data_IF_173123710177
#
_entry.id   IF_173123710177
#
_cell.length_a   1.000
_cell.length_b   1.000
_cell.length_c   1.000
_cell.angle_alpha   90.00
_cell.angle_beta   90.00
_cell.angle_gamma   90.00
#
_symmetry.space_group_name_H-M   'P 1'
#
loop_
_entity.id
_entity.type
_entity.pdbx_description
1 polymer ?
#
# COMPACT_ATOMS: atom_id res chain seq x y z
N UNK A 1 13.27 -0.40 -9.35
CA UNK A 1 12.74 0.69 -9.40
C UNK A 1 10.78 0.43 -8.82
N UNK A 2 10.84 1.41 -7.79
CA UNK A 2 9.68 1.25 -7.20
C UNK A 2 8.79 2.31 -7.33
N UNK A 3 7.08 2.24 -8.03
CA UNK A 3 6.65 3.38 -7.89
C UNK A 3 5.27 3.17 -7.70
N UNK A 4 4.50 4.13 -7.76
CA UNK A 4 3.15 4.36 -6.90
C UNK A 4 2.22 5.11 -8.02
N UNK A 5 1.39 5.31 -7.79
CA UNK A 5 0.07 6.26 -8.51
C UNK A 5 -1.06 6.13 -7.42
N UNK A 6 -2.05 7.03 -7.87
CA UNK A 6 -3.61 6.62 -7.95
C UNK A 6 -3.62 6.45 -9.26
N UNK A 7 -4.94 4.89 -8.20
CA UNK A 7 -5.54 3.87 -9.19
C UNK A 7 -6.81 4.13 -9.40
N UNK A 8 -7.54 5.05 -8.93
CA UNK A 8 -9.26 5.93 -9.13
C UNK A 8 -9.25 7.14 -9.92
N UNK A 9 -10.20 7.31 -10.14
CA UNK A 9 -10.19 8.87 -10.91
C UNK A 9 -10.22 10.24 -9.92
N UNK A 10 -9.69 11.13 -10.29
CA UNK A 10 -9.14 12.29 -9.45
C UNK A 10 -10.85 12.95 -9.01
N UNK A 11 -10.81 13.23 -7.91
CA UNK A 11 -11.58 13.92 -7.30
C UNK A 11 -12.31 13.48 -6.21
N UNK A 12 -13.31 13.78 -5.93
CA UNK A 12 -14.53 13.34 -4.39
C UNK A 12 -15.12 12.12 -4.66
N UNK A 13 -14.73 11.20 -4.04
CA UNK A 13 -14.67 9.52 -3.84
C UNK A 13 -15.04 9.44 -2.86
N UNK A 14 -16.02 7.65 -2.64
CA UNK A 14 -16.25 7.26 -1.39
C UNK A 14 -14.85 6.14 -0.72
N UNK A 15 -13.85 6.11 -2.04
CA UNK A 15 -12.80 5.17 -1.64
C UNK A 15 -11.40 5.95 -3.06
N UNK A 16 -10.40 6.27 -2.32
CA UNK A 16 -9.54 6.41 -3.02
C UNK A 16 -8.57 4.94 -3.18
N UNK A 17 -8.20 4.64 -4.32
CA UNK A 17 -6.88 3.11 -4.33
C UNK A 17 -5.45 3.96 -4.37
N UNK A 18 -4.41 3.66 -4.01
CA UNK A 18 -3.20 4.05 -4.55
C UNK A 18 -2.55 2.47 -4.75
N UNK A 19 -1.67 2.47 -5.71
CA UNK A 19 -0.91 1.51 -5.60
C UNK A 19 0.59 1.35 -5.85
N UNK A 20 1.08 0.58 -4.68
CA UNK A 20 2.99 0.61 -5.15
C UNK A 20 3.24 -0.39 -5.64
N UNK A 21 4.30 -0.16 -6.77
CA UNK A 21 4.63 -1.48 -7.16
C UNK A 21 6.26 -1.48 -7.54
N UNK A 22 7.00 -2.68 -7.48
CA UNK A 22 8.47 -2.66 -7.51
C UNK A 22 9.04 -3.52 -6.45
N UNK A 23 10.11 -3.58 -6.27
CA UNK A 23 11.09 -4.40 -5.64
C UNK A 23 10.79 -3.60 -4.19
N UNK A 24 10.70 -2.65 -3.93
CA UNK A 24 10.50 -1.20 -2.22
C UNK A 24 8.75 -1.58 -2.07
N UNK A 25 7.95 -2.06 -2.43
CA UNK A 25 6.98 -2.35 -2.49
C UNK A 25 6.78 -2.52 -0.76
N UNK A 26 7.09 -3.81 -0.49
CA UNK A 26 6.75 -4.72 0.67
C UNK A 26 7.38 -3.66 1.73
N UNK A 27 8.34 -2.73 1.64
CA UNK A 27 9.16 -1.85 2.45
C UNK A 27 8.14 -0.65 2.63
N UNK A 28 7.80 0.12 1.58
CA UNK A 28 7.11 0.80 1.50
C UNK A 28 5.81 0.96 2.71
N UNK A 29 5.09 0.36 1.86
CA UNK A 29 3.92 -0.73 2.91
C UNK A 29 4.37 -0.77 4.23
N UNK A 30 5.24 -1.34 4.86
CA UNK A 30 5.98 -1.43 6.23
C UNK A 30 6.08 -0.34 6.88
N UNK A 31 6.47 0.54 6.23
CA UNK A 31 7.00 2.29 6.56
C UNK A 31 5.65 2.79 6.77
N UNK A 32 4.83 2.68 6.01
CA UNK A 32 3.31 3.26 5.66
C UNK A 32 2.36 2.87 7.01
N UNK A 33 2.28 1.67 7.15
CA UNK A 33 1.45 1.09 7.85
C UNK A 33 2.04 0.30 9.78
N UNK A 34 3.35 0.73 9.28
CA UNK A 34 4.20 0.07 10.52
C UNK A 34 3.93 -1.61 11.61
N UNK A 35 2.85 -2.11 10.03
CA UNK A 35 3.28 -4.06 9.90
C UNK A 35 3.80 -4.63 8.93
N UNK A 36 3.74 -5.83 9.72
CA UNK A 36 4.13 -7.12 8.63
C UNK A 36 2.67 -7.43 8.01
N UNK A 37 2.47 -6.97 6.82
CA UNK A 37 1.37 -7.53 6.18
C UNK A 37 1.40 -8.81 5.42
N UNK A 38 0.37 -10.01 5.56
CA UNK A 38 0.65 -11.15 4.92
C UNK A 38 0.06 -10.86 3.49
N UNK A 39 0.93 -11.99 2.49
CA UNK A 39 0.24 -11.76 1.31
C UNK A 39 -0.50 -12.18 1.34
N UNK A 40 -1.87 -11.30 -0.08
CA UNK A 40 -3.17 -11.68 -0.14
C UNK A 40 -4.04 -11.88 1.11
N UNK A 41 -4.21 -10.65 1.92
CA UNK A 41 -5.00 -10.54 3.01
C UNK A 41 -5.49 -9.14 3.44
N UNK A 42 -6.61 -8.71 3.52
CA UNK A 42 -6.89 -7.41 3.73
C UNK A 42 -7.14 -7.19 5.11
N UNK A 43 -6.23 -6.34 5.12
CA UNK A 43 -5.82 -5.41 6.72
C UNK A 43 -6.38 -4.11 6.83
N UNK A 44 -6.95 -3.94 7.86
CA UNK A 44 -6.97 -2.47 8.27
C UNK A 44 -5.98 -1.79 8.97
N UNK A 45 -5.22 -0.92 8.26
CA UNK A 45 -4.36 -0.47 8.86
C UNK A 45 -4.42 1.02 9.19
N UNK A 46 -3.96 1.99 10.30
CA UNK A 46 -3.39 3.45 10.13
C UNK A 46 -2.64 3.66 9.41
N UNK A 47 -2.19 4.65 8.73
CA UNK A 47 -1.15 4.83 7.76
C UNK A 47 -0.59 6.20 8.39
N UNK A 48 0.76 6.20 8.78
CA UNK A 48 1.85 7.07 9.39
C UNK A 48 2.90 7.94 8.10
N UNK A 49 2.53 8.93 8.66
CA UNK A 49 3.54 10.41 7.83
C UNK A 49 5.07 9.74 8.30
N UNK A 50 6.12 10.56 7.73
CA UNK A 50 7.40 10.57 8.25
C UNK A 50 7.73 11.20 9.35
N UNK A 51 6.19 11.54 10.47
CA UNK A 51 6.72 11.77 11.89
C UNK A 51 6.01 11.39 13.00
N UNK A 52 6.14 9.82 12.36
CA UNK A 52 5.05 9.24 13.21
C UNK A 52 3.62 9.31 13.74
N UNK A 53 2.96 10.65 12.80
CA UNK A 53 1.59 10.60 13.15
C UNK A 53 0.46 9.65 11.91
N UNK A 54 -0.33 9.52 12.49
CA UNK A 54 -1.79 8.95 11.92
C UNK A 54 -2.05 9.88 11.40
N UNK A 55 -2.22 9.91 9.40
CA UNK A 55 -3.20 10.73 8.99
C UNK A 55 -4.10 10.69 8.29
N UNK A 56 -4.59 9.02 8.24
CA UNK A 56 -5.13 8.07 7.89
C UNK A 56 -5.60 6.36 8.24
N UNK A 57 -6.72 5.82 8.08
CA UNK A 57 -7.02 4.58 7.79
C UNK A 57 -7.28 4.25 6.44
N UNK A 58 -6.54 2.70 6.26
CA UNK A 58 -7.09 2.20 4.83
C UNK A 58 -6.76 0.95 4.71
N UNK A 59 -7.88 -0.50 3.96
CA UNK A 59 -7.94 -0.99 3.94
C UNK A 59 -6.21 -1.81 3.00
N UNK A 60 -5.57 -2.52 3.02
CA UNK A 60 -4.06 -2.70 2.63
C UNK A 60 -3.98 -4.26 2.10
N UNK A 61 -4.04 -4.02 1.16
CA UNK A 61 -3.57 -5.32 0.20
C UNK A 61 -2.31 -6.02 0.13
N UNK A 62 -1.69 -6.58 0.21
CA UNK A 62 -0.30 -6.79 -0.05
C UNK A 62 0.01 -8.25 -0.98
N UNK A 63 0.34 -7.84 -2.24
CA UNK A 63 0.58 -8.56 -3.18
C UNK A 63 1.42 -9.02 -3.60
N UNK A 64 2.15 -10.70 -3.28
CA UNK A 64 3.26 -10.50 -3.32
C UNK A 64 3.47 -11.90 -5.20
N UNK A 65 3.90 -11.10 -6.18
CA UNK A 65 3.61 -11.85 -6.97
C UNK A 65 5.45 -12.95 -7.40
N UNK A 66 5.25 -13.67 -7.37
CA UNK A 66 6.39 -14.71 -8.05
C UNK A 66 6.92 -14.78 -9.35
N UNK A 67 7.88 -14.23 -9.95
CA UNK A 67 7.76 -13.90 -11.59
C UNK A 67 7.30 -15.07 -12.13
N UNK A 68 6.49 -14.52 -13.22
CA UNK A 68 6.53 -15.53 -14.37
C UNK A 68 7.77 -16.21 -14.98
N UNK A 69 8.09 -17.45 -15.23
CA UNK A 69 9.00 -17.50 -15.97
C UNK A 69 7.95 -17.94 -16.87
N UNK A 70 8.60 -17.64 -18.70
CA UNK A 70 8.78 -18.16 -19.59
C UNK A 70 10.48 -18.79 -19.75
#
# INVERSE_FOLDING_TARGET
MTIYALSTVPGENGVAVIRVSGQLAKVAIKKLTKKALKPREATLCKLYDHKDSVFDQAVVVFLKIKKFYW
#
